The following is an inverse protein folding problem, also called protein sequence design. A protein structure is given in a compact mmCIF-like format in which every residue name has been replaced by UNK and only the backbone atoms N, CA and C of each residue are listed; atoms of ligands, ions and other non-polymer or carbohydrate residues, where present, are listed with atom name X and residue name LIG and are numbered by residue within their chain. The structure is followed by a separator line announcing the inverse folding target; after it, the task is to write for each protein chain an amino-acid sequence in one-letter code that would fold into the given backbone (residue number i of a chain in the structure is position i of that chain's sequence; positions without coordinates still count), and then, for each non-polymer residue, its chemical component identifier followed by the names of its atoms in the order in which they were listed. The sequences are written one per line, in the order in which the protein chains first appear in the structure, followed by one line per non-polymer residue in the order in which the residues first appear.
data_IF_884182272059
#
_entry.id   IF_884182272059
#
_cell.length_a   1.000
_cell.length_b   1.000
_cell.length_c   1.000
_cell.angle_alpha   90.00
_cell.angle_beta   90.00
_cell.angle_gamma   90.00
#
_symmetry.space_group_name_H-M   'P 1'
#
loop_
_entity.id
_entity.type
_entity.pdbx_description
1 polymer ?
#
# COMPACT_ATOMS: atom_id res chain seq x y z
N UNK A 1 29.20 9.88 29.54
CA UNK A 1 28.82 10.01 28.18
C UNK A 1 30.10 9.83 27.53
N UNK A 2 29.97 9.33 26.67
CA UNK A 2 30.99 8.14 25.23
C UNK A 2 31.36 9.94 24.77
N UNK A 3 32.72 10.73 24.66
CA UNK A 3 32.74 11.65 23.94
C UNK A 3 32.64 11.94 22.78
N UNK A 4 31.71 12.77 21.80
CA UNK A 4 31.30 12.75 20.41
C UNK A 4 33.10 12.71 19.50
N UNK A 5 33.17 12.19 19.06
CA UNK A 5 34.74 12.41 18.13
C UNK A 5 33.87 13.18 17.39
N UNK A 6 34.91 13.62 16.51
CA UNK A 6 34.99 14.33 15.14
C UNK A 6 35.85 14.24 14.36
N UNK A 7 35.89 13.63 13.09
CA UNK A 7 36.48 13.43 12.31
C UNK A 7 36.73 14.75 11.52
N UNK A 8 37.79 15.16 11.39
CA UNK A 8 38.25 16.55 10.33
C UNK A 8 38.38 15.91 9.00
N UNK A 9 37.79 16.96 8.07
CA UNK A 9 37.68 16.52 6.71
C UNK A 9 38.99 17.04 6.24
N UNK A 10 39.97 16.45 5.66
CA UNK A 10 41.38 16.27 4.78
C UNK A 10 42.21 14.93 4.70
N UNK A 11 43.17 15.87 3.23
CA UNK A 11 43.86 14.49 2.90
C UNK A 11 44.20 13.24 3.76
N UNK A 12 44.75 13.40 4.99
CA UNK A 12 45.23 12.58 5.39
C UNK A 12 44.21 11.59 6.90
N UNK A 13 43.39 10.79 6.20
CA UNK A 13 42.23 10.61 7.07
C UNK A 13 42.82 9.11 8.12
N UNK A 14 43.22 9.72 9.42
CA UNK A 14 43.73 9.03 10.11
C UNK A 14 42.26 8.56 11.05
N UNK A 15 41.91 7.77 10.71
CA UNK A 15 41.02 6.84 11.62
C UNK A 15 41.51 6.37 12.51
N UNK A 16 41.31 5.93 13.65
CA UNK A 16 42.25 5.34 14.52
C UNK A 16 41.44 4.06 15.30
N UNK A 17 41.91 3.16 15.48
CA UNK A 17 40.89 1.82 16.26
C UNK A 17 40.15 2.95 17.26
N UNK A 18 40.78 3.74 18.63
CA UNK A 18 40.14 4.16 19.56
C UNK A 18 39.10 4.59 18.84
N UNK A 19 39.29 6.09 17.76
CA UNK A 19 38.36 6.93 16.96
C UNK A 19 36.88 5.24 16.55
N UNK A 20 37.38 4.72 16.39
CA UNK A 20 36.39 3.52 15.33
C UNK A 20 35.86 2.85 16.94
N UNK A 21 36.29 2.41 17.82
CA UNK A 21 35.61 1.89 19.13
C UNK A 21 34.86 2.73 19.93
N UNK A 22 35.31 4.62 20.12
CA UNK A 22 34.32 5.64 20.83
C UNK A 22 33.34 5.40 19.87
N UNK A 23 33.68 5.59 18.48
CA UNK A 23 32.02 5.85 17.82
C UNK A 23 31.26 4.66 17.57
N UNK A 24 31.62 3.28 17.99
CA UNK A 24 30.61 2.14 17.70
C UNK A 24 30.01 2.18 19.20
N UNK A 25 30.95 2.45 19.99
CA UNK A 25 30.22 2.40 21.20
C UNK A 25 29.07 3.54 21.49
N UNK A 26 29.07 4.29 21.16
CA UNK A 26 27.97 5.70 20.71
C UNK A 26 26.78 4.77 20.26
N UNK A 27 27.42 4.57 18.83
CA UNK A 27 26.03 4.02 17.84
C UNK A 27 25.24 2.97 18.63
N UNK A 28 25.89 1.64 19.57
CA UNK A 28 25.44 0.87 19.85
C UNK A 28 24.27 1.66 21.11
N UNK A 29 24.79 2.48 22.18
CA UNK A 29 24.17 2.87 23.07
C UNK A 29 23.12 4.06 22.34
N UNK A 30 23.41 4.06 21.46
CA UNK A 30 22.21 4.99 20.99
C UNK A 30 20.45 3.95 20.20
N UNK A 31 21.10 3.36 19.81
CA UNK A 31 20.30 2.61 19.02
C UNK A 31 19.89 1.52 20.12
N UNK A 32 20.45 0.97 20.64
CA UNK A 32 20.10 0.20 22.16
C UNK A 32 18.91 1.12 23.30
N UNK A 33 19.04 2.33 23.70
CA UNK A 33 17.70 3.78 23.86
C UNK A 33 17.02 3.62 23.02
N UNK A 34 16.60 3.09 21.91
CA UNK A 34 15.94 3.64 21.00
C UNK A 34 15.24 1.76 20.84
N UNK A 35 15.44 0.98 21.57
CA UNK A 35 14.66 0.20 21.75
C UNK A 35 13.60 -0.41 21.87
N UNK A 36 12.27 -0.79 21.93
CA UNK A 36 11.04 -0.59 22.65
C UNK A 36 11.01 -1.90 23.62
N UNK A 37 10.34 -1.99 24.66
CA UNK A 37 10.64 -2.94 25.43
C UNK A 37 9.92 -3.64 25.52
N UNK A 38 9.45 -4.27 24.15
CA UNK A 38 9.37 -5.22 23.33
C UNK A 38 10.48 -6.11 22.41
N UNK A 39 11.62 -5.18 22.26
CA UNK A 39 12.69 -5.86 22.00
C UNK A 39 12.79 -5.79 20.34
N UNK A 40 11.68 -5.07 19.53
CA UNK A 40 11.93 -4.10 18.57
C UNK A 40 12.47 -2.56 18.59
N UNK A 41 12.75 -2.35 17.08
CA UNK A 41 13.03 -1.04 16.95
C UNK A 41 12.14 -0.33 16.05
N UNK A 42 11.16 0.75 16.60
CA UNK A 42 10.51 1.52 15.61
C UNK A 42 11.12 2.17 14.69
N UNK A 43 10.83 1.80 13.31
CA UNK A 43 10.70 2.98 12.41
C UNK A 43 9.85 3.45 11.39
N UNK A 44 10.28 4.90 11.25
CA UNK A 44 9.08 5.97 10.21
C UNK A 44 9.19 4.82 8.61
N UNK A 45 8.16 4.53 8.49
CA UNK A 45 8.32 3.47 6.83
C UNK A 45 7.47 4.21 6.06
N UNK A 46 7.97 5.42 5.75
CA UNK A 46 7.37 6.24 5.26
C UNK A 46 8.07 6.65 3.66
N UNK A 47 7.48 7.01 2.33
CA UNK A 47 8.30 6.57 1.48
C UNK A 47 6.92 7.11 -0.28
N UNK A 48 6.08 6.33 -0.41
CA UNK A 48 4.74 6.56 -1.07
C UNK A 48 4.10 7.80 -0.41
N UNK A 49 4.26 8.62 -1.52
CA UNK A 49 3.12 10.02 -1.01
C UNK A 49 1.47 9.87 -1.75
N UNK A 50 0.78 9.12 -0.87
CA UNK A 50 -0.34 8.81 -1.11
C UNK A 50 -1.15 10.18 -0.09
N UNK A 51 -0.55 10.74 0.80
CA UNK A 51 -1.22 11.44 2.21
C UNK A 51 -0.24 12.06 2.51
N UNK A 52 0.18 13.42 2.42
CA UNK A 52 1.18 14.29 2.56
C UNK A 52 2.09 15.05 3.77
N UNK A 53 2.71 15.54 3.67
CA UNK A 53 3.93 16.32 3.07
C UNK A 53 5.04 15.39 3.23
N UNK A 54 5.98 16.11 2.02
CA UNK A 54 6.07 17.71 1.91
C UNK A 54 5.36 17.26 0.54
N UNK A 55 5.30 18.74 -0.42
CA UNK A 55 4.53 18.75 -1.71
C UNK A 55 5.34 19.75 -2.84
N UNK A 56 5.80 19.35 -3.45
CA UNK A 56 6.65 20.15 -4.68
C UNK A 56 6.77 21.94 -4.67
N UNK A 57 7.52 22.40 -5.34
CA UNK A 57 7.67 23.42 -4.93
C UNK A 57 6.49 24.30 -6.44
N UNK A 58 6.62 23.14 -7.63
CA UNK A 58 5.85 23.28 -8.82
C UNK A 58 4.17 23.37 -8.44
N UNK A 59 3.97 23.29 -6.94
CA UNK A 59 2.55 22.63 -6.44
C UNK A 59 1.67 21.10 -7.18
N UNK A 60 2.90 20.25 -7.39
CA UNK A 60 2.31 18.90 -7.21
C UNK A 60 3.10 17.99 -6.00
N UNK A 61 2.59 16.82 -6.36
CA UNK A 61 3.34 15.36 -5.83
C UNK A 61 3.90 14.57 -6.58
N UNK A 62 4.99 14.21 -6.60
CA UNK A 62 5.58 13.10 -6.65
C UNK A 62 5.22 11.78 -6.08
N UNK A 63 5.78 10.28 -6.87
CA UNK A 63 5.28 9.33 -5.78
C UNK A 63 6.10 8.94 -4.65
N UNK A 64 7.05 9.59 -4.33
CA UNK A 64 8.28 9.84 -3.22
C UNK A 64 8.56 11.27 -3.21
N UNK A 65 9.27 11.50 -1.62
CA UNK A 65 9.28 12.42 -1.36
C UNK A 65 10.09 13.28 -2.31
N UNK A 66 11.05 12.68 -2.66
CA UNK A 66 12.46 13.37 -3.67
C UNK A 66 12.20 13.12 -4.82
N UNK A 67 10.70 12.48 -5.08
CA UNK A 67 9.99 12.61 -6.62
C UNK A 67 9.70 13.75 -7.31
N UNK A 68 9.84 14.37 -8.64
CA UNK A 68 8.99 14.73 -9.73
C UNK A 68 7.70 14.69 -9.63
N UNK A 69 6.46 15.89 -9.47
CA UNK A 69 5.51 15.63 -9.62
C UNK A 69 4.95 14.98 -10.40
N UNK A 70 3.78 14.15 -10.09
CA UNK A 70 3.17 13.28 -10.61
C UNK A 70 1.27 13.36 -10.53
N UNK A 71 0.84 13.03 -11.91
CA UNK A 71 -0.44 13.56 -12.15
C UNK A 71 -1.72 12.75 -10.84
N UNK A 72 -1.18 11.40 -11.27
CA UNK A 72 -2.04 10.80 -9.70
C UNK A 72 -1.59 11.04 -8.57
N UNK A 73 -0.73 10.89 -8.00
CA UNK A 73 -0.10 11.55 -6.73
C UNK A 73 -0.69 12.81 -6.71
N UNK A 74 -0.45 14.24 -7.49
CA UNK A 74 -1.10 14.93 -7.05
C UNK A 74 -2.56 15.03 -6.71
N UNK A 75 -3.79 14.37 -7.53
CA UNK A 75 -4.98 14.17 -7.95
C UNK A 75 -4.72 14.13 -6.65
N UNK A 76 -4.29 12.45 -6.19
CA UNK A 76 -4.86 11.48 -4.83
C UNK A 76 -4.81 12.51 -3.46
N UNK A 77 -3.73 13.11 -3.59
CA UNK A 77 -3.26 14.12 -2.36
C UNK A 77 -4.07 15.26 -2.24
N UNK A 78 -4.97 16.38 -3.28
CA UNK A 78 -5.54 17.15 -3.81
C UNK A 78 -7.14 16.87 -3.31
N UNK A 79 -7.61 15.48 -3.80
CA UNK A 79 -8.68 15.02 -3.30
C UNK A 79 -8.70 14.61 -1.48
N UNK A 80 -7.43 13.99 -1.19
CA UNK A 80 -7.44 13.91 0.48
C UNK A 80 -7.10 15.39 0.84
N UNK A 81 -6.37 16.58 0.62
CA UNK A 81 -7.09 17.99 1.42
C UNK A 81 -8.94 18.09 1.06
N UNK A 82 -9.02 17.53 0.03
CA UNK A 82 -10.78 18.65 -0.42
C UNK A 82 -11.57 17.78 0.76
N UNK A 83 -11.23 15.92 1.26
CA UNK A 83 -12.53 15.32 1.51
C UNK A 83 -11.94 15.70 3.45
N UNK A 84 -10.50 16.20 3.66
CA UNK A 84 -10.54 16.84 5.15
C UNK A 84 -11.11 17.55 5.48
N UNK A 85 -11.36 18.36 4.35
CA UNK A 85 -12.35 19.32 4.73
C UNK A 85 -11.74 20.78 4.28
N UNK A 86 -10.29 20.92 3.66
CA UNK A 86 -9.28 22.06 3.35
C UNK A 86 -10.85 22.43 2.02
N UNK A 87 -10.30 23.78 2.18
CA UNK A 87 -11.35 24.60 0.85
C UNK A 87 -10.57 24.02 -0.49
N UNK A 88 -11.27 24.74 -1.88
CA UNK A 88 -10.84 24.84 -2.84
C UNK A 88 -9.40 25.66 -3.09
N UNK A 89 -9.24 26.71 -2.08
CA UNK A 89 -7.88 27.35 -2.22
C UNK A 89 -7.25 27.52 -0.48
N UNK A 90 -7.84 26.24 0.24
CA UNK A 90 -7.08 26.14 1.64
C UNK A 90 -6.00 25.29 1.49
N UNK A 91 -5.50 24.57 2.71
CA UNK A 91 -4.30 24.22 3.15
C UNK A 91 -3.04 25.44 3.21
N UNK A 92 -2.21 24.60 3.74
CA UNK A 92 -1.02 25.47 3.99
C UNK A 92 -0.12 25.94 2.63
N UNK A 93 0.45 27.22 2.43
CA UNK A 93 0.99 28.17 1.21
C UNK A 93 -0.04 28.35 -0.23
N UNK A 94 -1.09 28.12 0.08
CA UNK A 94 -2.59 27.61 -1.27
C UNK A 94 -2.07 26.51 -1.39
N UNK A 95 -2.15 25.52 -0.60
CA UNK A 95 -1.42 23.99 -1.54
C UNK A 95 -2.70 23.47 -2.61
N UNK A 96 -4.10 23.56 -2.07
CA UNK A 96 -5.15 23.01 -2.77
C UNK A 96 -5.28 24.00 -4.47
N UNK A 97 -5.06 25.76 -4.14
CA UNK A 97 -4.93 26.13 -5.47
C UNK A 97 -3.88 25.99 -6.40
N UNK A 98 -2.88 25.62 -5.60
CA UNK A 98 -1.11 25.53 -6.58
C UNK A 98 -1.24 24.10 -7.32
N UNK A 99 -2.17 22.75 -6.43
CA UNK A 99 -2.37 21.26 -6.73
C UNK A 99 -3.46 21.57 -8.13
N UNK A 100 -4.23 22.10 -7.68
CA UNK A 100 -5.36 22.40 -8.88
C UNK A 100 -4.92 22.79 -10.23
N UNK A 101 -4.05 24.07 -9.97
CA UNK A 101 -3.80 25.19 -10.98
C UNK A 101 -2.56 23.90 -11.89
N UNK A 102 -1.68 23.01 -11.35
CA UNK A 102 -0.84 22.02 -11.79
C UNK A 102 -1.30 20.96 -12.69
N UNK A 103 -2.93 20.14 -12.07
CA UNK A 103 -3.40 19.34 -12.46
C UNK A 103 -4.17 20.18 -13.59
N UNK A 104 -4.71 21.25 -13.89
CA UNK A 104 -5.41 21.75 -15.02
C UNK A 104 -4.50 22.00 -16.11
N UNK A 105 -3.14 22.65 -15.77
CA UNK A 105 -2.21 22.77 -16.50
C UNK A 105 -1.54 21.85 -17.72
N UNK A 106 -1.39 20.44 -16.52
CA UNK A 106 -1.55 18.93 -16.95
C UNK A 106 -1.87 18.18 -18.13
N UNK A 107 -3.31 18.77 -17.84
CA UNK A 107 -4.29 18.11 -18.53
C UNK A 107 -5.34 18.17 -18.24
N UNK A 108 -5.60 18.21 -16.91
CA UNK A 108 -6.17 17.45 -15.91
C UNK A 108 -6.32 15.78 -15.52
N UNK A 109 -7.54 15.69 -14.35
CA UNK A 109 -7.46 14.30 -13.82
C UNK A 109 -7.51 13.02 -15.03
N UNK A 110 -7.85 12.96 -16.27
CA UNK A 110 -7.97 12.37 -16.63
C UNK A 110 -7.05 11.78 -17.37
N UNK A 111 -5.66 12.10 -17.21
CA UNK A 111 -4.38 11.59 -17.47
C UNK A 111 -3.81 10.99 -16.50
N UNK A 112 -4.38 10.77 -15.45
CA UNK A 112 -3.87 10.06 -14.15
C UNK A 112 -3.36 8.70 -14.51
N UNK A 113 -2.38 8.37 -13.60
CA UNK A 113 -2.03 6.92 -13.95
C UNK A 113 -3.11 5.90 -13.43
N UNK A 114 -3.14 4.39 -14.17
CA UNK A 114 -3.83 3.10 -13.65
C UNK A 114 -4.76 3.26 -12.67
N UNK A 115 -4.13 3.56 -11.57
CA UNK A 115 -4.21 3.36 -9.97
C UNK A 115 -5.19 4.71 -9.70
N UNK A 116 -4.72 5.66 -10.14
CA UNK A 116 -5.69 7.09 -9.99
C UNK A 116 -6.97 6.81 -10.31
N UNK A 117 -7.12 6.22 -11.63
CA UNK A 117 -8.23 6.64 -12.27
C UNK A 117 -9.35 5.65 -11.42
N UNK A 118 -8.63 4.10 -11.30
CA UNK A 118 -9.50 3.38 -10.19
C UNK A 118 -10.05 3.95 -9.06
N UNK A 119 -9.05 4.47 -8.45
CA UNK A 119 -9.46 5.65 -7.09
C UNK A 119 -10.32 6.38 -7.41
N UNK A 120 -10.60 7.05 -8.15
CA UNK A 120 -10.98 8.02 -8.51
C UNK A 120 -12.43 7.69 -9.41
N UNK A 121 -13.06 6.26 -9.60
CA UNK A 121 -13.78 5.76 -9.84
C UNK A 121 -14.76 5.40 -8.99
N UNK A 122 -13.95 4.64 -8.19
CA UNK A 122 -14.65 4.54 -6.74
C UNK A 122 -15.58 5.53 -6.11
N UNK A 123 -14.66 6.46 -6.05
CA UNK A 123 -14.93 7.85 -5.43
C UNK A 123 -16.38 8.58 -6.15
N UNK A 124 -16.06 7.98 -7.11
CA UNK A 124 -17.02 8.77 -8.32
C UNK A 124 -17.17 10.22 -8.94
N UNK A 125 -15.37 10.73 -8.53
CA UNK A 125 -14.93 11.59 -9.49
C UNK A 125 -14.56 11.73 -10.84
N UNK A 126 -14.80 10.22 -11.52
CA UNK A 126 -14.21 9.52 -12.65
C UNK A 126 -14.96 8.63 -13.28
N UNK A 127 -15.45 8.08 -14.14
CA UNK A 127 -16.14 6.87 -14.88
C UNK A 127 -15.37 5.77 -15.28
N UNK A 128 -15.72 5.24 -14.32
CA UNK A 128 -15.34 3.61 -14.96
C UNK A 128 -15.04 3.23 -16.23
N UNK A 129 -15.45 3.26 -17.53
CA UNK A 129 -15.11 3.43 -19.38
C UNK A 129 -14.13 4.33 -19.61
N UNK A 130 -13.65 4.72 -18.64
CA UNK A 130 -11.92 5.44 -19.28
C UNK A 130 -11.21 4.64 -17.88
N UNK A 131 -11.30 3.61 -17.53
CA UNK A 131 -10.14 2.49 -16.71
C UNK A 131 -9.97 1.76 -17.53
N UNK A 132 -8.90 0.72 -17.54
CA UNK A 132 -8.49 -0.28 -18.44
C UNK A 132 -9.43 -1.03 -17.84
N UNK A 133 -9.75 -2.40 -18.50
CA UNK A 133 -10.48 -3.40 -17.99
C UNK A 133 -9.79 -4.28 -16.43
N UNK A 134 -10.77 -4.23 -15.73
CA UNK A 134 -9.80 -5.43 -14.74
C UNK A 134 -10.69 -6.76 -14.31
N UNK A 135 -11.47 -7.43 -15.57
CA UNK A 135 -12.25 -8.28 -15.37
C UNK A 135 -12.41 -9.20 -14.29
N UNK A 136 -13.14 -9.87 -13.46
CA UNK A 136 -13.72 -10.29 -12.54
C UNK A 136 -13.14 -11.89 -12.96
N UNK A 137 -13.38 -12.36 -14.16
CA UNK A 137 -12.89 -13.51 -14.41
C UNK A 137 -11.69 -14.12 -14.82
N UNK A 138 -10.96 -12.97 -14.80
CA UNK A 138 -9.63 -13.23 -14.80
C UNK A 138 -8.67 -14.25 -13.48
N UNK A 139 -9.50 -14.11 -12.37
CA UNK A 139 -9.27 -14.77 -10.80
C UNK A 139 -9.70 -16.02 -10.99
N UNK A 140 -10.30 -16.71 -12.05
CA UNK A 140 -10.50 -18.58 -12.60
C UNK A 140 -9.80 -19.30 -13.31
N UNK A 141 -10.03 -20.33 -12.43
CA UNK A 141 -9.28 -21.86 -13.26
C UNK A 141 -8.73 -21.70 -14.09
N UNK A 142 -6.66 -21.31 -13.89
CA UNK A 142 -6.02 -22.79 -14.46
C UNK A 142 -4.91 -22.10 -14.22
N UNK A 143 -3.71 -23.12 -13.39
CA UNK A 143 -2.49 -22.84 -13.14
C UNK A 143 -1.39 -23.07 -14.46
N UNK A 144 -2.47 -23.49 -15.53
CA UNK A 144 -1.55 -23.86 -16.80
C UNK A 144 -1.60 -22.71 -17.57
N UNK A 145 -2.62 -21.26 -17.61
CA UNK A 145 -2.41 -20.04 -18.15
C UNK A 145 -1.22 -19.33 -17.72
N UNK A 146 -0.22 -18.34 -18.62
CA UNK A 146 1.09 -18.18 -18.56
C UNK A 146 0.94 -16.92 -17.36
N UNK A 147 -0.41 -16.30 -17.76
CA UNK A 147 -0.43 -15.04 -17.12
C UNK A 147 -1.85 -15.04 -15.97
N UNK A 148 -1.61 -16.54 -15.19
CA UNK A 148 -2.59 -16.53 -13.92
C UNK A 148 -2.66 -15.91 -12.76
N UNK A 149 -3.17 -15.27 -11.94
CA UNK A 149 -3.07 -14.70 -11.11
C UNK A 149 -2.35 -15.23 -9.92
N UNK A 150 -2.07 -16.44 -10.05
CA UNK A 150 -1.54 -17.29 -8.53
C UNK A 150 0.00 -17.05 -8.79
N UNK A 151 0.41 -16.89 -10.21
CA UNK A 151 2.27 -16.26 -10.81
C UNK A 151 2.62 -14.84 -10.64
N UNK A 152 1.17 -14.52 -10.42
CA UNK A 152 1.77 -12.61 -10.20
C UNK A 152 2.57 -12.49 -9.08
N UNK A 153 3.50 -11.38 -9.01
CA UNK A 153 3.68 -10.79 -8.16
C UNK A 153 2.74 -11.03 -6.97
N UNK A 154 2.63 -11.24 -5.28
CA UNK A 154 1.47 -11.21 -4.43
C UNK A 154 1.06 -10.11 -4.12
N UNK A 155 2.01 -9.03 -4.03
CA UNK A 155 2.05 -7.57 -3.56
C UNK A 155 0.71 -7.24 -5.44
N UNK A 156 0.79 -7.55 -5.94
CA UNK A 156 -0.17 -6.83 -7.29
C UNK A 156 -1.49 -7.75 -7.51
N UNK A 157 -1.31 -8.69 -6.88
CA UNK A 157 -2.29 -9.72 -7.13
C UNK A 157 -3.38 -9.13 -5.71
N UNK A 158 -3.07 -9.11 -4.89
CA UNK A 158 -3.63 -8.31 -3.14
C UNK A 158 -3.52 -7.04 -3.62
N UNK A 159 -3.41 -6.21 -4.87
CA UNK A 159 -3.98 -4.86 -5.24
C UNK A 159 -4.93 -5.08 -6.01
N UNK A 160 -4.93 -5.50 -7.11
CA UNK A 160 -5.65 -5.87 -7.84
C UNK A 160 -7.04 -7.03 -7.74
N UNK A 161 -7.16 -7.51 -7.01
CA UNK A 161 -8.08 -8.18 -6.44
C UNK A 161 -9.42 -7.61 -6.35
N UNK A 162 -9.05 -6.60 -5.03
CA UNK A 162 -10.33 -5.85 -4.62
C UNK A 162 -10.71 -4.99 -5.86
N UNK A 163 -9.60 -4.37 -6.63
CA UNK A 163 -9.70 -3.36 -7.74
C UNK A 163 -10.86 -4.34 -8.52
N UNK A 164 -10.40 -5.42 -9.29
CA UNK A 164 -11.54 -6.37 -10.21
C UNK A 164 -12.73 -6.26 -9.38
N UNK A 165 -12.79 -6.79 -8.09
CA UNK A 165 -14.48 -7.16 -7.73
C UNK A 165 -14.68 -5.94 -7.92
N UNK A 166 -14.66 -4.03 -7.33
CA UNK A 166 -14.85 -3.10 -7.32
C UNK A 166 -15.24 -2.76 -8.83
N UNK A 167 -14.46 -3.21 -9.91
CA UNK A 167 -14.81 -3.03 -11.58
C UNK A 167 -15.76 -3.50 -12.14
N UNK A 168 -16.18 -5.45 -11.43
CA UNK A 168 -16.90 -5.82 -11.65
C UNK A 168 -18.24 -5.45 -11.26
N UNK A 169 -18.07 -4.84 -10.07
CA UNK A 169 -19.38 -4.53 -9.55
C UNK A 169 -19.76 -2.98 -9.99
N UNK A 170 -19.01 -2.61 -10.90
CA UNK A 170 -19.20 -1.09 -10.88
C UNK A 170 -19.80 -0.37 -9.70
N UNK A 171 -18.68 -0.39 -8.64
CA UNK A 171 -19.03 0.07 -7.50
C UNK A 171 -18.48 1.92 -7.98
N UNK A 172 -19.11 2.75 -7.36
CA UNK A 172 -19.02 4.41 -6.82
C UNK A 172 -20.08 4.57 -5.73
N UNK A 173 -18.78 5.49 -5.06
CA UNK A 173 -19.28 6.07 -3.85
C UNK A 173 -20.26 6.79 -3.87
N UNK A 174 -21.16 7.61 -2.88
CA UNK A 174 -22.68 8.42 -2.60
C UNK A 174 -21.89 10.04 -3.82
N UNK A 175 -22.81 10.46 -4.78
CA UNK A 175 -22.35 11.72 -5.26
C UNK A 175 -22.77 12.69 -3.89
N UNK A 176 -22.10 13.37 -3.11
CA UNK A 176 -22.01 14.35 -2.74
C UNK A 176 -21.98 15.77 -3.00
N UNK A 177 -22.29 16.83 -2.16
CA UNK A 177 -22.10 18.13 -3.34
C UNK A 177 -20.75 18.44 -3.02
N UNK A 178 -19.51 17.40 -2.11
CA UNK A 178 -18.38 17.98 -2.38
C UNK A 178 -17.82 16.99 -3.61
N UNK A 179 -18.46 15.76 -3.76
CA UNK A 179 -18.01 15.03 -5.50
C UNK A 179 -18.26 15.93 -6.52
N UNK A 180 -19.33 16.52 -6.32
CA UNK A 180 -20.02 17.49 -7.45
C UNK A 180 -19.07 18.91 -8.16
N UNK A 181 -18.19 19.14 -6.63
CA UNK A 181 -17.53 20.25 -6.94
C UNK A 181 -16.38 20.09 -7.03
N UNK A 182 -15.48 18.31 -7.08
CA UNK A 182 -14.14 17.89 -7.40
C UNK A 182 -14.72 17.95 -8.72
N UNK A 183 -15.64 17.24 -9.27
CA UNK A 183 -16.22 17.21 -10.56
C UNK A 183 -16.04 18.27 -11.67
N UNK A 184 -16.12 19.31 -11.10
CA UNK A 184 -15.33 20.91 -11.57
C UNK A 184 -14.50 21.14 -11.48
N UNK A 185 -13.71 21.05 -10.96
CA UNK A 185 -12.83 21.73 -9.99
C UNK A 185 -10.99 20.89 -10.68
N UNK A 186 -11.81 19.39 -11.11
CA UNK A 186 -10.12 18.49 -11.44
C UNK A 186 -10.34 19.09 -13.32
N UNK A 187 -10.57 19.03 -13.79
CA UNK A 187 -11.01 19.14 -15.74
C UNK A 187 -10.61 20.48 -16.12
N UNK A 188 -10.46 20.29 -17.42
CA UNK A 188 -10.25 21.32 -18.03
C UNK A 188 -11.34 21.72 -19.33
N UNK A 189 -12.51 20.55 -19.02
CA UNK A 189 -13.89 20.40 -19.81
C UNK A 189 -14.89 19.67 -18.61
N UNK A 190 -15.95 20.53 -18.97
CA UNK A 190 -17.08 20.13 -18.06
C UNK A 190 -17.52 18.36 -17.56
N UNK A 191 -17.98 18.35 -16.76
CA UNK A 191 -17.79 16.41 -16.35
C UNK A 191 -18.40 15.70 -17.19
N UNK A 192 -19.73 15.96 -17.81
CA UNK A 192 -20.76 15.12 -18.55
C UNK A 192 -20.25 15.07 -20.11
N UNK A 193 -19.22 16.24 -20.13
CA UNK A 193 -18.95 15.86 -21.99
C UNK A 193 -17.53 14.97 -22.20
N UNK A 194 -16.95 14.87 -21.11
CA UNK A 194 -15.93 14.03 -21.04
C UNK A 194 -16.15 12.53 -21.91
N UNK A 195 -15.41 12.44 -22.91
CA UNK A 195 -15.27 11.13 -23.37
C UNK A 195 -14.68 9.72 -23.20
N UNK A 196 -15.22 9.08 -21.75
CA UNK A 196 -14.56 8.70 -20.81
C UNK A 196 -13.63 7.90 -21.14
N UNK A 197 -14.09 6.66 -22.59
CA UNK A 197 -13.37 5.57 -23.00
C UNK A 197 -12.15 5.68 -23.58
N UNK A 198 -11.83 7.48 -24.12
CA UNK A 198 -10.73 7.95 -24.94
C UNK A 198 -9.84 7.75 -23.82
N UNK A 199 -10.21 8.20 -22.53
CA UNK A 199 -9.31 7.90 -21.36
C UNK A 199 -8.76 6.65 -21.27
N UNK A 200 -9.28 5.87 -21.58
CA UNK A 200 -8.17 4.33 -21.13
C UNK A 200 -6.88 4.40 -21.45
N UNK A 201 -6.29 4.97 -22.36
CA UNK A 201 -4.88 4.69 -23.16
C UNK A 201 -3.87 6.51 -22.46
N UNK A 202 -4.86 7.37 -22.27
CA UNK A 202 -4.69 8.67 -22.14
C UNK A 202 -3.64 8.52 -20.51
N UNK A 203 -2.20 8.86 -20.51
CA UNK A 203 -1.77 9.23 -19.13
C UNK A 203 -0.70 10.28 -19.35
N UNK A 204 -0.50 11.05 -18.26
CA UNK A 204 0.26 12.11 -18.62
C UNK A 204 1.91 11.66 -18.71
N UNK A 205 2.10 12.33 -19.21
CA UNK A 205 4.17 11.89 -19.09
C UNK A 205 5.09 11.91 -18.10
N UNK A 206 4.73 12.60 -17.04
CA UNK A 206 5.37 12.53 -15.40
C UNK A 206 4.59 10.88 -14.96
N UNK A 207 3.46 10.58 -15.00
CA UNK A 207 2.96 9.15 -14.81
C UNK A 207 3.42 8.09 -15.56
N UNK A 208 3.88 8.20 -17.10
CA UNK A 208 4.02 7.12 -17.60
C UNK A 208 6.00 6.76 -17.29
N UNK A 209 6.19 5.98 -16.54
CA UNK A 209 7.21 4.88 -16.57
C UNK A 209 7.66 3.84 -17.23
N UNK A 210 6.54 3.01 -17.57
CA UNK A 210 6.10 1.80 -18.60
C UNK A 210 5.45 2.02 -19.84
N UNK A 211 5.47 2.83 -20.89
CA UNK A 211 4.66 3.21 -22.07
C UNK A 211 4.08 1.74 -22.68
N UNK A 212 2.40 1.72 -22.77
CA UNK A 212 2.37 0.65 -23.06
C UNK A 212 2.31 0.58 -24.77
N UNK A 213 3.01 -0.51 -24.84
CA UNK A 213 3.21 -0.81 -26.98
C UNK A 213 1.83 -1.38 -27.35
N UNK A 214 2.47 -1.04 -28.74
CA UNK A 214 1.00 -1.33 -29.60
C UNK A 214 -0.14 -2.96 -28.99
N UNK A 215 0.56 -3.70 -28.71
CA UNK A 215 0.41 -5.16 -28.75
C UNK A 215 -0.62 -5.02 -27.25
N UNK A 216 -0.17 -4.77 -26.45
CA UNK A 216 -0.88 -4.29 -24.98
C UNK A 216 -2.22 -3.60 -25.28
N UNK A 217 -1.55 -2.18 -25.93
CA UNK A 217 -3.27 -1.51 -26.15
C UNK A 217 -4.24 -2.39 -27.02
N UNK A 218 -3.98 -3.31 -28.19
CA UNK A 218 -4.86 -3.89 -29.08
C UNK A 218 -5.41 -4.89 -27.58
N UNK A 219 -4.89 -5.23 -26.62
CA UNK A 219 -5.20 -6.43 -25.97
C UNK A 219 -6.36 -5.62 -24.76
N UNK A 220 -5.90 -4.88 -24.26
CA UNK A 220 -6.91 -3.67 -23.65
C UNK A 220 -8.34 -3.34 -24.27
N UNK A 221 -8.40 -3.24 -25.45
CA UNK A 221 -9.07 -2.86 -26.60
C UNK A 221 -9.94 -3.93 -26.63
N UNK A 222 -9.44 -4.92 -26.86
CA UNK A 222 -10.17 -6.19 -27.04
C UNK A 222 -11.09 -6.68 -25.59
N UNK A 223 -10.27 -6.39 -24.39
CA UNK A 223 -11.01 -6.98 -23.56
C UNK A 223 -12.24 -5.80 -23.29
N UNK A 224 -12.19 -4.15 -23.67
CA UNK A 224 -13.27 -3.79 -23.56
C UNK A 224 -13.93 -3.57 -24.26
N UNK A 225 -13.86 -3.50 -25.94
CA UNK A 225 -15.26 -3.71 -26.46
C UNK A 225 -15.54 -5.04 -26.55
N UNK A 226 -14.71 -5.50 -26.77
CA UNK A 226 -15.42 -7.12 -27.28
C UNK A 226 -15.42 -8.11 -25.60
N UNK A 227 -14.89 -8.14 -24.76
CA UNK A 227 -15.05 -9.18 -23.67
C UNK A 227 -15.77 -8.60 -22.87
N UNK A 228 -15.83 -7.52 -22.34
CA UNK A 228 -16.59 -6.99 -21.55
C UNK A 228 -18.21 -6.84 -21.98
N UNK A 229 -18.69 -6.33 -22.94
CA UNK A 229 -19.90 -6.66 -23.46
C UNK A 229 -20.65 -7.92 -23.70
N UNK A 230 -19.66 -9.01 -24.18
CA UNK A 230 -20.34 -10.25 -23.65
C UNK A 230 -20.31 -10.59 -22.91
N UNK A 231 -19.34 -10.50 -21.46
CA UNK A 231 -19.23 -11.30 -20.12
C UNK A 231 -21.11 -9.99 -19.45
N UNK A 232 -21.51 -9.03 -20.13
CA UNK A 232 -22.68 -8.47 -18.89
C UNK A 232 -23.45 -8.86 -19.86
N UNK A 233 -23.45 -9.42 -20.90
CA UNK A 233 -24.63 -10.19 -21.92
C UNK A 233 -25.39 -11.19 -20.75
N UNK A 234 -26.44 -11.02 -21.04
CA UNK A 234 -27.89 -12.15 -20.19
C UNK A 234 -27.20 -13.61 -20.57
N UNK A 235 -26.66 -13.54 -21.25
CA UNK A 235 -25.94 -15.45 -21.52
C UNK A 235 -24.48 -15.73 -20.92
N UNK A 236 -24.00 -14.73 -20.51
CA UNK A 236 -22.70 -15.07 -19.86
C UNK A 236 -22.82 -14.08 -18.27
N UNK A 237 -23.65 -13.45 -18.37
CA UNK A 237 -23.65 -12.62 -16.81
C UNK A 237 -23.54 -13.48 -15.30
N UNK A 238 -24.04 -14.99 -15.57
CA UNK A 238 -23.79 -15.74 -14.19
C UNK A 238 -22.20 -16.08 -14.08
N UNK A 239 -21.31 -15.97 -15.09
CA UNK A 239 -19.70 -16.37 -15.23
C UNK A 239 -19.18 -14.82 -14.18
N UNK A 240 -19.73 -13.63 -14.43
CA UNK A 240 -19.40 -12.49 -13.98
C UNK A 240 -19.76 -12.39 -12.38
N UNK A 241 -21.03 -13.21 -12.10
CA UNK A 241 -21.66 -13.14 -11.00
C UNK A 241 -20.60 -13.93 -10.22
N UNK A 242 -20.54 -15.33 -10.85
CA UNK A 242 -19.93 -16.26 -9.89
C UNK A 242 -18.50 -15.59 -9.70
N UNK A 243 -17.89 -15.11 -10.34
CA UNK A 243 -16.70 -14.28 -10.60
C UNK A 243 -16.26 -13.43 -9.26
N UNK A 244 -17.17 -12.55 -9.07
CA UNK A 244 -17.50 -11.56 -8.13
C UNK A 244 -17.68 -12.10 -6.82
N UNK A 245 -18.64 -13.40 -6.86
CA UNK A 245 -18.91 -14.05 -5.46
C UNK A 245 -17.32 -14.33 -4.97
N UNK A 246 -16.60 -15.21 -5.74
CA UNK A 246 -15.40 -15.98 -5.22
C UNK A 246 -14.35 -15.16 -5.35
N UNK A 247 -14.15 -14.07 -5.95
CA UNK A 247 -13.30 -12.80 -5.40
C UNK A 247 -13.47 -11.80 -4.19
N UNK A 248 -14.72 -12.04 -3.92
CA UNK A 248 -15.58 -11.33 -2.52
C UNK A 248 -14.48 -12.44 -1.37
N UNK A 249 -14.93 -14.42 -1.43
CA UNK A 249 -14.50 -15.28 -1.13
C UNK A 249 -12.66 -15.18 -0.22
N UNK A 250 -12.14 -14.99 -1.53
CA UNK A 250 -10.73 -14.44 -1.35
C UNK A 250 -10.26 -13.71 -0.58
N UNK A 251 -11.10 -12.54 -0.87
CA UNK A 251 -10.79 -11.10 0.18
C UNK A 251 -10.87 -11.32 1.58
N UNK A 252 -12.36 -12.14 1.88
CA UNK A 252 -12.47 -12.49 3.38
C UNK A 252 -11.47 -13.16 4.31
N UNK A 253 -10.92 -14.20 2.84
CA UNK A 253 -10.17 -15.57 3.16
C UNK A 253 -8.65 -14.50 3.68
N UNK A 254 -7.93 -13.68 3.00
CA UNK A 254 -7.07 -12.73 3.25
C UNK A 254 -6.79 -12.16 4.31
N UNK A 255 -8.37 -11.18 4.77
CA UNK A 255 -8.33 -10.42 5.88
C UNK A 255 -8.62 -11.47 7.07
N UNK A 256 -9.09 -12.63 6.92
CA UNK A 256 -9.26 -13.01 8.25
C UNK A 256 -7.90 -14.13 8.80
N UNK A 257 -7.10 -13.94 7.34
CA UNK A 257 -5.86 -14.80 7.64
C UNK A 257 -4.54 -13.72 8.08
N UNK A 258 -4.91 -12.53 7.38
CA UNK A 258 -3.96 -11.50 7.79
C UNK A 258 -4.05 -10.27 9.06
N UNK A 259 -5.73 -11.06 9.66
CA UNK A 259 -6.14 -10.17 10.98
C UNK A 259 -6.54 -8.93 10.74
N UNK A 260 -6.57 -8.78 9.16
CA UNK A 260 -7.02 -7.52 8.81
C UNK A 260 -6.34 -6.30 8.69
N UNK A 261 -5.04 -6.72 9.02
CA UNK A 261 -3.69 -6.04 8.70
C UNK A 261 -3.50 -5.76 6.99
N UNK A 262 -3.86 -7.36 5.95
CA UNK A 262 -3.10 -7.38 5.01
C UNK A 262 -1.85 -7.21 4.79
N UNK A 263 -1.01 -7.02 3.31
CA UNK A 263 0.35 -7.14 3.40
C UNK A 263 0.95 -5.87 3.15
N UNK A 264 0.37 -5.07 3.15
CA UNK A 264 0.49 -3.28 2.74
C UNK A 264 -0.68 -2.13 2.74
N UNK A 265 -0.45 -1.37 2.69
CA UNK A 265 -1.53 -0.04 3.02
C UNK A 265 -2.06 0.55 2.14
N UNK A 266 -1.82 0.31 0.83
CA UNK A 266 -2.77 0.49 -0.39
C UNK A 266 -3.96 -0.87 -0.01
N UNK A 267 -3.62 -2.13 -0.59
CA UNK A 267 -4.21 -3.33 -0.05
C UNK A 267 -5.28 -3.05 1.09
N UNK A 268 -4.70 -3.04 2.25
CA UNK A 268 -5.76 -2.49 3.50
C UNK A 268 -6.77 -1.89 3.03
N UNK A 269 -6.73 -0.81 2.76
CA UNK A 269 -8.00 0.35 2.47
C UNK A 269 -8.93 -0.31 1.65
N UNK A 270 -8.50 -1.16 0.09
CA UNK A 270 -9.07 -2.08 -0.39
C UNK A 270 -9.93 -2.76 0.28
N UNK A 271 -9.21 -3.67 1.08
CA UNK A 271 -9.94 -4.84 1.53
C UNK A 271 -10.49 -4.32 2.98
N UNK A 272 -10.43 -3.34 4.18
CA UNK A 272 -10.89 -3.16 5.31
C UNK A 272 -12.24 -2.24 4.61
N UNK A 273 -12.69 -1.88 3.61
CA UNK A 273 -13.96 -1.62 2.47
C UNK A 273 -14.97 -2.26 2.08
N UNK A 274 -14.34 -3.76 1.90
CA UNK A 274 -15.50 -4.63 1.31
C UNK A 274 -15.78 -5.70 2.32
N UNK A 275 -14.88 -5.59 3.36
CA UNK A 275 -14.98 -6.89 4.35
C UNK A 275 -15.67 -6.90 5.78
N UNK A 276 -16.03 -5.61 5.91
CA UNK A 276 -16.56 -4.79 7.00
C UNK A 276 -17.84 -4.80 7.07
N UNK A 277 -18.65 -5.68 7.92
CA UNK A 277 -19.94 -5.91 8.03
C UNK A 277 -20.30 -4.76 8.90
N UNK A 278 -19.71 -3.76 9.99
CA UNK A 278 -20.26 -2.87 10.29
C UNK A 278 -19.84 -1.58 8.73
N UNK A 279 -19.37 -1.99 7.63
CA UNK A 279 -19.63 -0.86 6.74
C UNK A 279 -21.12 -1.48 5.92
N UNK A 280 -21.18 -2.69 5.49
CA UNK A 280 -22.75 -3.45 5.26
C UNK A 280 -23.95 -2.39 5.92
N UNK A 281 -23.45 -2.42 7.60
CA UNK A 281 -24.41 -2.03 8.26
C UNK A 281 -24.62 -0.24 7.70
N UNK A 282 -23.37 0.57 7.75
CA UNK A 282 -23.25 1.53 7.72
C UNK A 282 -23.97 2.13 6.46
N UNK A 283 -23.64 1.51 4.98
CA UNK A 283 -24.04 1.11 3.58
C UNK A 283 -25.60 1.44 3.66
N UNK A 284 -26.43 0.15 4.52
CA UNK A 284 -27.63 0.24 4.80
C UNK A 284 -28.35 1.25 5.58
N UNK A 285 -27.30 2.53 6.37
CA UNK A 285 -27.49 3.57 7.17
C UNK A 285 -27.20 4.59 6.55
N UNK A 286 -26.42 4.63 5.34
CA UNK A 286 -26.16 5.87 4.82
C UNK A 286 -26.82 6.06 3.40
N UNK A 287 -28.14 4.77 3.10
CA UNK A 287 -29.35 5.29 2.28
C UNK A 287 -30.40 5.93 2.66
N UNK A 288 -30.11 6.56 4.11
CA UNK A 288 -30.80 7.00 4.46
C UNK A 288 -30.44 8.61 5.39
N UNK A 289 -30.61 9.50 3.94
CA UNK A 289 -29.97 10.88 3.91
C UNK A 289 -30.00 11.97 5.45
N UNK A 290 -30.42 11.50 6.05
CA UNK A 290 -30.64 12.76 7.71
C UNK A 290 -29.82 12.40 8.82
N UNK A 291 -28.64 11.74 8.83
CA UNK A 291 -27.74 11.51 9.88
C UNK A 291 -26.10 11.69 9.96
N UNK A 292 -26.02 12.91 9.16
CA UNK A 292 -24.47 13.76 9.55
C UNK A 292 -24.27 13.74 10.81
N UNK A 293 -25.59 14.05 11.70
CA UNK A 293 -25.22 13.46 13.18
C UNK A 293 -24.38 12.72 13.87
N UNK A 294 -24.78 11.27 13.57
CA UNK A 294 -24.62 10.22 13.68
C UNK A 294 -23.28 9.84 13.42
N UNK A 295 -22.84 10.09 11.89
CA UNK A 295 -21.51 10.22 11.65
C UNK A 295 -20.23 11.13 12.25
N UNK A 296 -20.93 12.07 13.37
CA UNK A 296 -20.29 12.75 14.11
C UNK A 296 -19.83 11.99 15.56
N UNK A 297 -21.28 11.30 15.64
CA UNK A 297 -21.37 10.46 16.76
C UNK A 297 -20.04 9.22 16.73
N UNK A 298 -20.05 8.43 15.37
CA UNK A 298 -19.50 7.23 15.52
C UNK A 298 -18.14 8.09 15.24
N UNK A 299 -17.62 9.03 14.62
CA UNK A 299 -16.20 10.25 14.74
C UNK A 299 -16.16 9.84 15.99
N UNK A 300 -16.62 10.68 16.84
CA UNK A 300 -16.42 10.63 18.35
C UNK A 300 -16.22 9.43 18.85
N UNK A 301 -16.81 8.10 18.43
CA UNK A 301 -16.52 6.97 19.16
C UNK A 301 -15.40 6.29 18.48
N UNK A 302 -14.77 6.79 17.28
CA UNK A 302 -13.65 6.66 16.84
C UNK A 302 -12.48 7.33 17.53
N UNK A 303 -12.75 8.88 17.94
CA UNK A 303 -11.62 9.68 18.37
C UNK A 303 -11.78 9.00 19.69
N UNK A 304 -12.83 8.66 20.60
CA UNK A 304 -12.43 8.12 21.90
C UNK A 304 -12.08 6.53 22.44
N UNK A 305 -12.50 5.47 20.54
CA UNK A 305 -11.53 4.54 20.91
C UNK A 305 -9.72 4.91 20.62
N UNK A 306 -10.13 5.95 19.79
CA UNK A 306 -8.17 5.92 19.42
C UNK A 306 -7.57 7.06 20.64
N UNK A 307 -8.79 7.99 21.33
CA UNK A 307 -8.51 8.78 22.47
C UNK A 307 -8.11 7.52 23.78
N UNK A 308 -8.93 6.70 24.07
CA UNK A 308 -8.67 5.73 25.30
C UNK A 308 -6.96 4.77 24.99
N UNK A 309 -7.05 4.38 23.16
CA UNK A 309 -6.07 3.57 22.94
C UNK A 309 -4.93 4.77 23.47
N UNK A 310 -4.78 5.94 22.63
CA UNK A 310 -3.54 7.12 23.70
C UNK A 310 -3.85 7.62 24.96
N UNK A 311 -4.31 7.75 25.53
CA UNK A 311 -4.38 7.52 27.25
C UNK A 311 -4.18 6.54 27.78
N UNK A 312 -4.50 5.00 27.63
CA UNK A 312 -3.56 4.01 27.71
C UNK A 312 -2.48 3.49 27.31
N UNK A 313 -2.29 4.58 27.19
CA UNK A 313 -0.63 4.21 26.39
C UNK A 313 0.52 5.69 27.24
N UNK A 314 -0.08 6.55 27.98
CA UNK A 314 0.13 7.43 29.27
C UNK A 314 -0.78 8.27 29.83
N UNK A 315 -1.18 7.94 30.97
CA UNK A 315 -0.61 8.40 32.18
C UNK A 315 -0.51 7.12 33.43
N UNK A 316 0.71 7.30 34.26
CA UNK A 316 0.76 6.92 35.84
C UNK A 316 -0.11 5.39 35.96
N UNK A 317 0.93 4.35 35.53
CA UNK A 317 1.47 2.98 35.77
C UNK A 317 2.64 3.16 37.16
N UNK A 318 2.32 3.05 37.88
CA UNK A 318 3.10 1.96 38.90
C UNK A 318 3.19 0.87 38.44
N UNK A 319 4.96 1.03 37.97
CA UNK A 319 4.73 -0.53 37.79
C UNK A 319 4.70 -1.93 38.67
N UNK A 320 3.33 -2.68 38.13
CA UNK A 320 2.77 -3.61 38.78
C UNK A 320 3.92 -4.92 37.10
N UNK A 321 5.39 -5.33 37.67
CA UNK A 321 5.48 -5.82 36.78
C UNK A 321 5.15 -7.11 36.74
N UNK A 322 3.53 -7.15 35.84
CA UNK A 322 3.19 -8.45 35.11
C UNK A 322 3.92 -8.88 34.43
N UNK A 323 5.04 -10.13 34.86
CA UNK A 323 5.66 -10.86 34.13
C UNK A 323 4.86 -11.57 33.17
N UNK A 324 4.33 -11.14 32.14
CA UNK A 324 3.17 -11.44 30.90
C UNK A 324 4.51 -11.87 29.84
N UNK A 325 5.28 -12.57 29.25
CA UNK A 325 6.84 -13.15 28.61
C UNK A 325 5.76 -12.70 27.44
N UNK A 326 5.35 -11.90 26.15
CA UNK A 326 4.99 -12.39 24.85
C UNK A 326 5.98 -12.42 24.19
N UNK A 327 6.39 -14.14 24.48
CA UNK A 327 7.45 -14.66 23.82
C UNK A 327 7.33 -14.79 22.23
N UNK A 328 8.02 -14.05 21.76
CA UNK A 328 8.23 -13.92 19.99
C UNK A 328 8.34 -15.60 20.18
N UNK A 329 7.60 -16.52 19.72
CA UNK A 329 8.47 -17.94 20.02
C UNK A 329 9.23 -17.94 18.83
N UNK A 330 10.36 -18.87 18.96
CA UNK A 330 11.36 -19.66 18.09
C UNK A 330 10.49 -20.57 17.61
N UNK A 331 9.01 -21.06 17.87
CA UNK A 331 8.35 -22.05 16.82
C UNK A 331 8.20 -21.49 15.59
N UNK A 332 8.76 -22.30 14.57
CA UNK A 332 8.30 -22.37 13.11
C UNK A 332 7.75 -23.79 12.97
N UNK A 333 6.80 -23.39 12.42
CA UNK A 333 5.83 -24.67 12.19
C UNK A 333 6.48 -25.12 10.59
N UNK A 334 7.10 -25.97 10.90
CA UNK A 334 7.89 -26.11 9.24
C UNK A 334 7.04 -27.00 8.12
N UNK A 335 5.65 -27.31 8.84
CA UNK A 335 5.17 -28.16 7.92
C UNK A 335 4.12 -26.88 6.87
N UNK A 336 4.34 -25.85 7.15
CA UNK A 336 3.53 -24.45 6.86
C UNK A 336 4.45 -23.52 5.78
N UNK A 337 5.65 -24.07 6.00
CA UNK A 337 6.76 -23.01 5.00
C UNK A 337 6.53 -23.79 4.06
N UNK A 338 6.25 -23.31 2.76
CA UNK A 338 6.47 -23.56 1.17
C UNK A 338 7.42 -22.91 0.05
N UNK A 339 8.32 -23.86 -0.02
CA UNK A 339 9.17 -22.86 -1.07
C UNK A 339 10.82 -22.28 -1.10
N UNK A 340 10.93 -22.72 0.08
CA UNK A 340 12.10 -22.21 0.55
C UNK A 340 13.49 -23.69 1.23
N UNK A 341 13.05 -24.61 0.80
CA UNK A 341 13.89 -25.59 0.61
C UNK A 341 15.60 -25.50 -0.15
N UNK A 342 15.15 -24.91 -1.36
CA UNK A 342 16.74 -24.39 -1.89
C UNK A 342 17.21 -23.14 -1.01
N UNK A 343 16.43 -22.84 -0.53
CA UNK A 343 17.29 -21.16 0.31
C UNK A 343 17.86 -21.60 1.29
N UNK A 344 16.86 -22.78 2.12
CA UNK A 344 17.70 -23.64 3.22
C UNK A 344 19.09 -24.29 2.85
N UNK A 345 18.86 -25.59 2.16
CA UNK A 345 20.03 -26.27 1.66
C UNK A 345 21.32 -25.16 1.20
N UNK A 346 21.02 -24.29 0.50
CA UNK A 346 22.02 -23.43 -0.17
C UNK A 346 22.79 -22.38 1.46
N UNK A 347 22.11 -22.36 2.77
CA UNK A 347 22.93 -21.30 3.67
C UNK A 347 22.98 -22.64 4.41
N UNK A 348 22.97 -23.87 4.81
CA UNK A 348 22.74 -25.25 5.60
C UNK A 348 24.50 -25.35 5.04
N UNK A 349 24.20 -25.65 4.32
CA UNK A 349 25.71 -26.22 3.61
C UNK A 349 26.83 -25.63 3.20
N UNK A 350 27.46 -24.43 3.16
CA UNK A 350 28.32 -23.46 3.84
C UNK A 350 28.50 -23.30 5.72
N UNK A 351 27.40 -23.29 6.04
CA UNK A 351 27.85 -23.36 7.11
C UNK A 351 27.91 -24.72 8.07
N UNK A 352 27.70 -26.46 7.25
CA UNK A 352 28.43 -27.12 7.80
C UNK A 352 29.48 -27.55 7.42
N UNK A 353 30.15 -27.19 6.26
CA UNK A 353 31.07 -27.53 5.45
C UNK A 353 32.68 -27.29 6.65
N UNK A 354 32.36 -26.98 7.13
CA UNK A 354 33.85 -26.80 7.88
C UNK A 354 35.07 -25.69 7.74
N UNK A 355 34.62 -25.06 6.47
CA UNK A 355 35.49 -23.98 5.45
C UNK A 355 35.83 -23.03 6.07
N UNK A 356 34.92 -22.45 6.95
CA UNK A 356 34.95 -20.95 7.52
C UNK A 356 35.23 -20.68 9.17
N UNK A 357 35.50 -21.95 9.41
CA UNK A 357 36.48 -22.00 10.71
C UNK A 357 37.45 -22.31 10.64
N UNK A 358 38.80 -22.40 9.80
CA UNK A 358 40.41 -22.56 10.24
C UNK A 358 40.73 -21.74 10.37
N UNK A 359 40.09 -20.18 10.17
CA UNK A 359 40.65 -18.60 10.34
C UNK A 359 40.40 -18.69 11.50
N UNK A 360 39.94 -19.25 12.40
CA UNK A 360 39.25 -18.78 13.64
C UNK A 360 38.53 -17.00 13.60
N UNK A 361 37.89 -16.87 12.29
CA UNK A 361 36.50 -15.59 12.43
C UNK A 361 35.42 -16.32 12.30
N UNK A 362 34.67 -15.42 12.36
CA UNK A 362 32.98 -15.62 12.59
C UNK A 362 32.45 -15.02 11.31
N UNK A 363 31.55 -16.59 10.84
CA UNK A 363 31.27 -16.55 9.70
C UNK A 363 29.92 -15.51 9.69
N UNK A 364 29.36 -14.61 9.00
CA UNK A 364 28.46 -13.83 8.52
C UNK A 364 27.68 -13.59 7.74
N UNK A 365 26.33 -14.47 7.49
CA UNK A 365 26.05 -14.72 6.45
C UNK A 365 24.57 -13.63 5.96
N UNK A 366 24.44 -12.42 5.69
CA UNK A 366 23.62 -11.95 4.98
C UNK A 366 22.33 -12.00 4.67
N UNK A 367 21.32 -12.70 5.16
CA UNK A 367 19.79 -12.95 4.28
C UNK A 367 19.51 -11.44 4.22
N UNK A 368 19.73 -10.80 2.85
CA UNK A 368 19.27 -9.32 1.81
C UNK A 368 18.05 -9.58 1.26
N UNK A 369 17.43 -8.87 0.95
CA UNK A 369 15.97 -8.84 -0.03
C UNK A 369 15.21 -7.78 0.57
N UNK A 370 13.80 -7.74 -0.30
CA UNK A 370 12.83 -6.79 -0.01
C UNK A 370 12.16 -7.31 1.05
N UNK A 371 11.44 -5.72 1.94
CA UNK A 371 10.60 -6.54 3.16
C UNK A 371 9.80 -7.39 2.99
N UNK A 372 9.16 -8.28 3.80
CA UNK A 372 7.85 -9.33 3.65
C UNK A 372 7.59 -10.48 3.15
N UNK A 373 9.14 -11.25 2.14
CA UNK A 373 9.23 -12.57 1.98
C UNK A 373 9.43 -13.54 3.15
N UNK A 374 9.28 -13.09 4.29
CA UNK A 374 9.43 -14.21 5.48
C UNK A 374 10.58 -14.64 5.74
N UNK A 375 12.02 -13.62 5.38
CA UNK A 375 13.02 -13.54 5.98
C UNK A 375 13.39 -13.91 7.62
N UNK A 376 12.54 -13.38 8.05
CA UNK A 376 12.87 -13.36 9.36
C UNK A 376 12.33 -15.23 9.98
N UNK A 377 11.09 -15.72 9.22
CA UNK A 377 10.79 -17.90 9.25
C UNK A 377 11.97 -18.39 8.65
N UNK A 378 12.63 -17.93 7.52
CA UNK A 378 14.36 -18.23 6.90
C UNK A 378 14.99 -18.43 8.03
N UNK A 379 15.09 -17.05 8.30
CA UNK A 379 16.52 -17.56 10.24
C UNK A 379 15.92 -18.47 10.71
N UNK A 380 14.47 -18.36 11.77
CA UNK A 380 14.23 -19.41 12.37
C UNK A 380 14.13 -20.81 12.23
N UNK A 381 13.87 -20.86 10.59
CA UNK A 381 14.39 -22.07 10.00
C UNK A 381 15.85 -22.69 9.94
N UNK A 382 16.77 -22.19 9.92
CA UNK A 382 17.82 -22.30 9.63
C UNK A 382 18.25 -22.43 11.27
N UNK A 383 18.15 -21.90 12.02
CA UNK A 383 18.11 -21.81 13.45
C UNK A 383 17.84 -22.94 14.23
N UNK A 384 16.42 -23.50 14.04
CA UNK A 384 16.18 -25.08 14.47
C UNK A 384 16.53 -26.16 13.46
N UNK A 385 17.20 -25.72 12.50
CA UNK A 385 17.77 -26.51 11.50
C UNK A 385 18.49 -28.21 12.42
N UNK A 386 18.17 -29.00 12.50
CA UNK A 386 19.17 -30.18 13.39
C UNK A 386 20.07 -30.88 13.06
N UNK A 387 20.85 -30.09 11.29
CA UNK A 387 21.69 -30.86 10.65
C UNK A 387 21.62 -32.92 10.39
N UNK A 388 21.03 -33.04 9.62
CA UNK A 388 21.27 -34.45 9.71
C UNK A 388 21.91 -35.36 8.76
#
# INVERSE_FOLDING_TARGET
MIPQVKVEDGDDWKITYETADATLRRAINFWSALQTPHGHWPAHCTGAMFTLPPFNEDGGWGLHIDGPSMMMCTVLNYLAMRILGEGPDGGLDNACARARKWILDHGGAMFSGSWGKTLMAILGVYDWAGCNPMPPEFWFHQTLVPLHPSKMLCYSRLTFMPMSYLYGKRFVGPITPLIQQLREELYNQPFHQIKWSKGRHCCAKEDNYYPHGTLQRLMWDSFYYVAEPLLNSRFFKSIRENAVQKLIDHIHYEDENSRYISIGCVEKVDFDRLASPVLEKLRNLWDHADNLKMLRGSLFDVQAILQDTEDKRMPDMEFHIVHDRRESSSIVVESEVYGREEDKENIVKPLLSGEATQGGGVLCISITGLGWPGKTTLAQLLFNDRGD
#
